data_IF_117923265468
#
_entry.id   IF_117923265468
#
_cell.length_a   1.000
_cell.length_b   1.000
_cell.length_c   1.000
_cell.angle_alpha   90.00
_cell.angle_beta   90.00
_cell.angle_gamma   90.00
#
_symmetry.space_group_name_H-M   'P 1'
#
loop_
_entity.id
_entity.type
_entity.pdbx_description
1 polymer ?
#
# COMPACT_ATOMS: atom_id res chain seq x y z
N UNK A 1 23.51 -18.40 -36.77
CA UNK A 1 23.02 -19.96 -37.40
C UNK A 1 24.75 -20.61 -38.48
N UNK A 2 25.05 -19.65 -39.16
CA UNK A 2 26.11 -19.66 -39.99
C UNK A 2 27.04 -21.32 -39.41
N UNK A 3 27.85 -21.07 -38.40
CA UNK A 3 28.77 -22.29 -38.05
C UNK A 3 28.22 -23.85 -38.03
N UNK A 4 27.19 -23.77 -37.19
CA UNK A 4 26.67 -25.43 -37.23
C UNK A 4 26.24 -25.99 -38.25
N UNK A 5 25.43 -24.78 -38.97
CA UNK A 5 25.08 -25.39 -39.99
C UNK A 5 26.46 -26.28 -40.96
N UNK A 6 27.47 -24.96 -41.18
CA UNK A 6 28.67 -25.30 -42.19
C UNK A 6 28.95 -26.66 -41.48
N UNK A 7 29.42 -26.62 -40.48
CA UNK A 7 29.61 -28.06 -40.06
C UNK A 7 29.07 -29.50 -40.07
N UNK A 8 27.56 -28.93 -40.23
CA UNK A 8 26.50 -29.95 -40.58
C UNK A 8 26.60 -30.22 -42.08
N UNK A 9 27.12 -29.60 -42.83
CA UNK A 9 26.68 -29.65 -44.51
C UNK A 9 28.22 -30.45 -44.17
N UNK A 10 29.63 -30.14 -44.10
CA UNK A 10 30.75 -30.45 -43.81
C UNK A 10 31.01 -31.95 -43.41
N UNK A 11 30.22 -32.41 -42.41
CA UNK A 11 29.92 -33.66 -41.67
C UNK A 11 29.18 -34.79 -42.71
N UNK A 12 28.04 -34.17 -43.72
CA UNK A 12 27.58 -34.86 -44.40
C UNK A 12 28.13 -35.20 -46.07
N UNK A 13 29.62 -33.97 -45.97
CA UNK A 13 29.92 -34.15 -47.20
C UNK A 13 31.20 -35.27 -46.70
N UNK A 14 31.84 -35.09 -45.39
CA UNK A 14 32.67 -36.31 -45.29
C UNK A 14 32.35 -37.83 -45.14
N UNK A 15 30.73 -37.99 -44.38
CA UNK A 15 30.13 -39.09 -44.41
C UNK A 15 29.80 -39.94 -45.91
N UNK A 16 29.60 -39.16 -46.61
CA UNK A 16 29.44 -39.37 -48.07
C UNK A 16 30.97 -39.79 -48.90
N UNK A 17 32.08 -39.42 -48.56
CA UNK A 17 33.58 -39.53 -49.35
C UNK A 17 34.22 -40.88 -48.52
N UNK A 18 33.58 -41.52 -47.07
CA UNK A 18 34.46 -42.29 -46.28
C UNK A 18 33.93 -43.89 -46.73
N UNK A 19 35.23 -44.63 -46.93
CA UNK A 19 35.02 -45.68 -47.49
C UNK A 19 34.70 -46.97 -45.93
N UNK A 20 35.18 -46.41 -44.80
CA UNK A 20 35.36 -47.30 -43.69
C UNK A 20 34.06 -46.87 -43.03
N UNK A 21 33.59 -47.92 -42.90
CA UNK A 21 32.46 -48.32 -42.04
C UNK A 21 32.09 -48.02 -40.65
N UNK A 22 33.09 -48.01 -39.92
CA UNK A 22 33.19 -47.56 -38.67
C UNK A 22 33.14 -45.91 -38.20
N UNK A 23 34.22 -45.87 -38.84
CA UNK A 23 34.19 -43.47 -38.66
C UNK A 23 32.95 -43.38 -39.60
N UNK A 24 32.49 -44.03 -40.52
CA UNK A 24 31.18 -43.27 -41.09
C UNK A 24 30.04 -43.22 -40.02
N UNK A 25 30.40 -44.14 -38.86
CA UNK A 25 28.72 -44.41 -38.21
C UNK A 25 29.50 -43.51 -36.86
N UNK A 26 30.61 -43.49 -36.80
CA UNK A 26 31.36 -42.00 -35.69
C UNK A 26 30.66 -40.90 -35.90
N UNK A 27 30.73 -40.63 -37.42
CA UNK A 27 30.63 -39.21 -37.60
C UNK A 27 28.80 -39.27 -37.91
N UNK A 28 28.25 -39.75 -38.21
CA UNK A 28 26.12 -40.11 -38.16
C UNK A 28 26.45 -39.43 -36.58
N UNK A 29 26.88 -39.93 -35.71
CA UNK A 29 26.62 -40.17 -34.29
C UNK A 29 26.95 -38.56 -34.18
N UNK A 30 27.99 -38.14 -34.16
CA UNK A 30 28.30 -36.48 -34.42
C UNK A 30 27.42 -35.82 -34.74
N UNK A 31 26.81 -35.86 -36.22
CA UNK A 31 25.66 -35.10 -36.93
C UNK A 31 24.69 -35.31 -36.12
N UNK A 32 24.20 -36.06 -35.07
CA UNK A 32 22.82 -36.45 -34.70
C UNK A 32 23.06 -35.70 -33.69
N UNK A 33 24.31 -35.60 -32.82
CA UNK A 33 24.65 -34.69 -31.53
C UNK A 33 24.29 -33.14 -32.10
N UNK A 34 24.76 -32.79 -33.76
CA UNK A 34 25.28 -31.63 -34.00
C UNK A 34 23.66 -30.99 -33.97
N UNK A 35 23.05 -31.55 -34.47
CA UNK A 35 21.40 -31.12 -34.77
C UNK A 35 20.52 -31.24 -33.53
N UNK A 36 20.78 -32.02 -32.46
CA UNK A 36 20.45 -31.87 -31.17
C UNK A 36 20.57 -30.58 -30.59
N UNK A 37 21.86 -29.84 -30.68
CA UNK A 37 22.41 -28.79 -30.00
C UNK A 37 21.94 -27.76 -30.39
N UNK A 38 21.78 -27.94 -32.02
CA UNK A 38 21.04 -26.99 -32.95
C UNK A 38 19.44 -26.62 -32.90
N UNK A 39 19.29 -27.85 -32.36
CA UNK A 39 18.00 -27.73 -32.06
C UNK A 39 17.58 -26.99 -30.62
N UNK A 40 18.34 -27.44 -29.70
CA UNK A 40 18.48 -26.95 -28.11
C UNK A 40 18.45 -25.24 -28.58
N UNK A 41 19.09 -24.86 -29.01
CA UNK A 41 20.22 -23.38 -29.21
C UNK A 41 18.84 -22.96 -29.83
N UNK A 42 18.14 -23.41 -31.06
CA UNK A 42 16.70 -22.50 -31.58
C UNK A 42 15.64 -22.22 -30.25
N UNK A 43 15.47 -23.14 -29.36
CA UNK A 43 14.13 -22.99 -28.52
C UNK A 43 14.95 -22.30 -27.24
N UNK A 44 16.26 -22.21 -27.05
CA UNK A 44 16.76 -21.29 -26.36
C UNK A 44 16.93 -20.04 -26.74
N UNK A 45 16.63 -19.60 -27.98
CA UNK A 45 16.65 -18.27 -28.47
C UNK A 45 15.18 -17.92 -28.71
N UNK A 46 14.18 -18.61 -28.78
CA UNK A 46 12.88 -18.40 -28.86
C UNK A 46 12.40 -18.09 -27.80
N UNK A 47 12.92 -18.87 -26.17
CA UNK A 47 12.43 -18.34 -25.32
C UNK A 47 13.22 -17.37 -24.82
N UNK A 48 14.60 -16.80 -25.21
CA UNK A 48 15.19 -15.44 -24.82
C UNK A 48 14.43 -14.51 -25.59
N UNK A 49 13.92 -14.62 -26.40
CA UNK A 49 13.50 -13.72 -26.98
C UNK A 49 11.66 -12.98 -26.71
N UNK A 50 11.33 -14.20 -26.18
CA UNK A 50 9.91 -13.95 -25.36
C UNK A 50 10.09 -13.44 -24.47
N UNK A 51 11.13 -13.45 -23.46
CA UNK A 51 11.66 -13.14 -21.95
C UNK A 51 11.72 -11.62 -22.29
N UNK A 52 12.60 -11.30 -23.51
CA UNK A 52 12.84 -9.65 -23.92
C UNK A 52 11.46 -9.09 -24.05
N UNK A 53 10.46 -9.54 -24.64
CA UNK A 53 9.46 -8.84 -25.09
C UNK A 53 8.63 -8.88 -23.73
N UNK A 54 8.70 -9.67 -22.49
CA UNK A 54 7.77 -9.74 -21.20
C UNK A 54 8.22 -8.85 -20.72
N UNK A 55 9.51 -9.01 -21.00
CA UNK A 55 10.39 -7.78 -19.59
C UNK A 55 10.41 -6.28 -20.40
N UNK A 56 10.22 -6.03 -21.40
CA UNK A 56 9.63 -4.75 -22.17
C UNK A 56 8.28 -4.35 -21.71
N UNK A 57 7.06 -5.41 -21.85
CA UNK A 57 5.99 -4.86 -21.43
C UNK A 57 5.57 -4.77 -20.29
N UNK A 58 6.49 -5.91 -19.01
CA UNK A 58 6.35 -5.57 -17.47
C UNK A 58 6.98 -3.66 -18.03
N UNK A 59 8.31 -3.52 -18.30
CA UNK A 59 8.72 -2.18 -18.09
C UNK A 59 7.60 -0.96 -18.15
N UNK A 60 7.21 -0.97 -18.98
CA UNK A 60 6.08 -0.21 -19.80
C UNK A 60 4.60 -0.25 -18.98
N UNK A 61 4.22 -0.97 -18.42
CA UNK A 61 3.62 -1.47 -17.35
C UNK A 61 3.65 -0.63 -15.84
N UNK A 62 5.34 -0.89 -15.74
CA UNK A 62 6.06 -0.15 -14.53
C UNK A 62 6.16 1.51 -14.41
N UNK A 63 6.00 1.53 -15.64
CA UNK A 63 6.62 2.49 -15.92
C UNK A 63 4.72 3.65 -16.60
N UNK A 64 3.77 3.54 -16.29
CA UNK A 64 2.69 3.58 -16.42
C UNK A 64 1.93 3.81 -15.35
N UNK A 65 2.40 2.80 -14.02
CA UNK A 65 1.84 2.60 -12.68
C UNK A 65 2.39 3.66 -11.98
N UNK A 66 4.13 4.12 -12.32
CA UNK A 66 4.46 5.58 -11.90
C UNK A 66 4.02 6.64 -12.54
N UNK A 67 3.77 6.52 -13.17
CA UNK A 67 3.11 7.58 -13.68
C UNK A 67 1.36 8.29 -13.26
N UNK A 68 0.74 7.35 -13.09
CA UNK A 68 -0.33 6.93 -12.30
C UNK A 68 -0.50 7.25 -11.10
N UNK A 69 0.76 6.99 -10.05
CA UNK A 69 0.76 7.03 -8.44
C UNK A 69 1.36 8.72 -8.36
N UNK A 70 2.08 8.98 -9.05
CA UNK A 70 2.27 10.67 -9.57
C UNK A 70 1.66 11.49 -10.14
N UNK A 71 0.38 10.94 -10.55
CA UNK A 71 -0.58 11.62 -11.07
C UNK A 71 -1.72 11.73 -9.98
N UNK A 72 -1.60 10.58 -9.05
CA UNK A 72 -2.52 10.40 -7.70
C UNK A 72 -2.05 11.41 -6.62
N UNK A 73 -0.78 11.07 -6.51
CA UNK A 73 -0.04 12.35 -5.59
C UNK A 73 -0.51 13.70 -6.00
N UNK A 74 -0.09 13.88 -6.88
CA UNK A 74 -0.39 15.51 -7.39
C UNK A 74 -2.15 16.21 -7.23
N UNK A 75 -3.25 14.76 -7.70
CA UNK A 75 -4.64 15.30 -6.79
C UNK A 75 -4.53 15.24 -5.53
N UNK A 76 -3.78 14.20 -4.69
CA UNK A 76 -4.11 14.44 -3.16
C UNK A 76 -3.25 15.55 -2.45
N UNK A 77 -2.39 15.94 -3.23
CA UNK A 77 -1.97 16.76 -2.73
C UNK A 77 -2.61 18.64 -3.50
N UNK A 78 -3.10 18.81 -4.26
CA UNK A 78 -4.20 19.68 -4.40
C UNK A 78 -5.30 19.46 -4.10
N UNK A 79 -5.75 18.31 -3.32
CA UNK A 79 -6.86 17.99 -2.47
C UNK A 79 -6.87 18.21 -0.82
N UNK A 80 -5.09 17.56 -0.53
CA UNK A 80 -4.44 18.16 0.84
C UNK A 80 -4.16 19.54 0.74
N UNK A 81 -4.11 21.10 -0.18
CA UNK A 81 -3.49 21.97 -0.29
C UNK A 81 -4.27 21.88 1.30
N UNK A 82 -3.34 22.82 2.50
CA UNK A 82 -4.39 23.38 3.43
C UNK A 82 -4.83 24.17 2.69
N UNK A 83 -6.53 24.20 2.51
CA UNK A 83 -7.22 25.16 2.94
C UNK A 83 -7.06 25.61 4.23
N UNK A 84 -6.77 27.15 4.18
CA UNK A 84 -6.40 28.01 4.25
C UNK A 84 -7.54 27.60 5.95
N UNK A 85 -7.01 26.91 6.95
CA UNK A 85 -8.55 26.43 8.03
C UNK A 85 -8.81 28.28 7.93
N UNK A 86 -10.15 27.96 7.60
CA UNK A 86 -10.96 29.65 8.64
C UNK A 86 -10.79 29.45 10.23
N UNK A 87 -9.95 29.55 10.58
CA UNK A 87 -9.23 30.10 12.08
C UNK A 87 -10.20 29.14 12.84
N UNK A 88 -10.83 28.10 13.29
CA UNK A 88 -11.81 27.71 13.59
C UNK A 88 -11.63 27.60 15.17
N UNK A 89 -12.08 29.16 15.30
CA UNK A 89 -11.51 28.63 17.36
C UNK A 89 -12.66 27.91 17.77
N UNK A 90 -12.95 26.90 18.58
CA UNK A 90 -13.86 26.51 19.32
C UNK A 90 -14.38 27.13 20.06
N UNK A 91 -15.76 27.73 20.58
CA UNK A 91 -16.17 28.16 21.56
C UNK A 91 -15.20 27.73 23.38
N UNK A 92 -15.78 28.61 23.81
CA UNK A 92 -14.67 28.52 25.46
C UNK A 92 -14.89 27.15 25.94
N UNK A 93 -16.60 26.74 26.07
CA UNK A 93 -16.70 26.11 26.32
C UNK A 93 -16.41 24.43 26.13
N UNK A 94 -16.60 24.84 24.78
CA UNK A 94 -15.91 23.36 23.83
C UNK A 94 -14.75 22.98 23.98
N UNK A 95 -13.34 24.30 24.16
CA UNK A 95 -12.33 24.27 24.33
C UNK A 95 -11.77 23.39 25.84
N UNK A 96 -12.72 24.15 26.98
CA UNK A 96 -12.50 24.30 28.45
C UNK A 96 -12.49 22.10 28.23
N UNK A 97 -14.14 21.58 27.58
CA UNK A 97 -13.92 20.15 27.47
C UNK A 97 -12.93 19.16 26.91
N UNK A 98 -12.55 20.02 25.53
CA UNK A 98 -11.28 19.04 25.09
C UNK A 98 -10.37 19.33 26.38
N UNK A 99 -9.93 20.47 26.28
CA UNK A 99 -8.75 20.57 27.41
C UNK A 99 -8.73 19.66 28.98
N UNK A 100 -9.85 19.38 29.23
CA UNK A 100 -10.15 18.34 30.18
C UNK A 100 -9.96 17.00 30.27
N UNK A 101 -10.42 17.13 28.68
CA UNK A 101 -9.69 15.86 27.92
C UNK A 101 -8.35 15.04 27.80
N UNK A 102 -7.40 16.16 27.61
CA UNK A 102 -6.40 16.34 27.62
C UNK A 102 -5.28 16.01 28.56
N UNK A 103 -5.82 17.30 30.10
CA UNK A 103 -5.35 17.19 31.06
C UNK A 103 -5.36 15.88 31.68
N UNK A 104 -6.74 15.16 31.62
CA UNK A 104 -6.89 13.58 32.52
C UNK A 104 -6.06 12.67 31.75
N UNK A 105 -5.72 13.20 30.14
CA UNK A 105 -5.46 11.85 29.32
C UNK A 105 -6.25 10.02 29.87
N UNK A 106 -7.69 10.04 30.09
CA UNK A 106 -8.10 8.73 29.75
C UNK A 106 -9.77 9.02 29.35
N UNK A 107 -10.22 7.69 29.66
CA UNK A 107 -11.47 7.72 28.69
C UNK A 107 -12.93 8.52 29.98
N UNK A 108 -13.19 9.39 29.60
CA UNK A 108 -14.24 10.41 30.04
C UNK A 108 -15.56 10.30 29.99
N UNK A 109 -16.65 9.94 31.18
CA UNK A 109 -18.03 10.23 30.75
C UNK A 109 -18.11 11.56 30.97
N UNK A 110 -19.47 11.57 29.90
CA UNK A 110 -20.03 12.32 29.44
C UNK A 110 -20.69 13.50 30.85
N UNK A 111 -20.90 12.67 31.98
CA UNK A 111 -21.22 12.99 33.45
C UNK A 111 -20.39 13.96 34.14
N UNK A 112 -19.20 13.49 33.85
CA UNK A 112 -18.15 14.31 34.62
C UNK A 112 -17.95 16.02 34.31
N UNK A 113 -18.20 15.99 32.85
CA UNK A 113 -18.60 18.26 32.20
C UNK A 113 -19.54 18.70 33.09
N UNK A 114 -21.05 17.81 33.17
CA UNK A 114 -22.05 18.32 33.61
C UNK A 114 -21.76 19.13 34.88
N UNK A 115 -20.93 18.34 35.88
CA UNK A 115 -20.61 18.67 37.29
C UNK A 115 -18.94 20.12 37.18
N UNK A 116 -18.40 19.64 35.96
CA UNK A 116 -17.11 20.52 36.21
C UNK A 116 -17.86 21.63 35.29
N UNK A 117 -18.31 22.07 34.60
CA UNK A 117 -19.24 23.31 33.80
C UNK A 117 -20.31 23.80 34.49
N UNK A 118 -21.03 23.20 35.39
CA UNK A 118 -22.00 23.40 35.59
C UNK A 118 -23.43 23.88 34.35
N UNK A 119 -22.92 22.85 33.40
CA UNK A 119 -24.14 23.27 32.09
C UNK A 119 -24.75 21.83 32.51
N UNK A 120 -25.77 22.23 31.52
CA UNK A 120 -27.28 20.76 31.46
C UNK A 120 -26.99 19.96 30.66
N UNK A 121 -27.49 18.41 30.28
CA UNK A 121 -26.80 17.50 29.72
C UNK A 121 -26.69 17.53 27.92
N UNK A 122 -27.84 18.48 27.54
CA UNK A 122 -28.05 18.57 26.45
C UNK A 122 -27.27 19.53 25.75
N UNK A 123 -26.50 21.00 26.54
CA UNK A 123 -25.34 21.76 26.09
C UNK A 123 -24.18 20.69 26.09
N UNK A 124 -23.81 19.96 26.83
CA UNK A 124 -22.52 19.14 27.25
C UNK A 124 -22.63 18.61 25.85
N UNK A 125 -23.83 17.30 25.89
CA UNK A 125 -23.54 16.84 24.55
C UNK A 125 -23.24 17.29 22.86
N UNK A 126 -24.21 18.58 23.07
CA UNK A 126 -23.99 19.41 21.82
C UNK A 126 -22.51 19.58 21.87
N UNK A 127 -21.60 20.14 22.63
CA UNK A 127 -20.39 20.21 22.61
C UNK A 127 -19.49 19.06 22.49
N UNK A 128 -19.91 18.06 22.75
CA UNK A 128 -19.39 16.72 22.81
C UNK A 128 -19.30 16.17 21.31
N UNK A 129 -20.90 16.31 20.57
CA UNK A 129 -21.53 16.09 19.23
C UNK A 129 -20.23 16.76 17.95
N UNK A 130 -19.88 18.05 18.49
CA UNK A 130 -19.43 18.73 18.09
C UNK A 130 -17.47 18.40 17.69
N UNK A 131 -17.38 18.06 19.06
CA UNK A 131 -15.84 17.37 19.23
C UNK A 131 -15.58 16.15 18.21
N UNK A 132 -16.70 15.34 18.23
CA UNK A 132 -16.66 14.14 17.42
C UNK A 132 -16.86 14.11 16.45
N UNK A 133 -17.65 14.79 15.77
CA UNK A 133 -17.73 15.39 14.29
C UNK A 133 -16.55 15.75 13.91
N UNK A 134 -15.64 16.76 14.61
CA UNK A 134 -13.75 16.95 13.86
C UNK A 134 -13.11 16.11 14.55
N UNK A 135 -13.70 14.76 14.78
CA UNK A 135 -12.64 13.54 15.17
C UNK A 135 -11.73 14.10 16.14
N UNK A 136 -12.33 15.65 17.00
CA UNK A 136 -11.23 15.36 18.48
C UNK A 136 -11.08 14.23 19.43
N UNK A 137 -12.47 14.50 19.44
CA UNK A 137 -12.38 12.88 20.46
C UNK A 137 -13.70 10.95 19.85
N UNK A 138 -13.25 10.35 20.55
CA UNK A 138 -13.96 9.41 19.65
C UNK A 138 -14.55 8.25 21.24
N UNK A 139 -15.34 7.78 20.95
CA UNK A 139 -15.59 6.15 21.16
C UNK A 139 -14.81 4.98 21.49
N UNK A 140 -14.40 4.69 22.78
CA UNK A 140 -13.57 3.37 22.69
C UNK A 140 -14.10 2.54 21.98
N UNK A 141 -13.34 1.75 21.11
CA UNK A 141 -13.84 0.56 20.80
C UNK A 141 -13.59 -0.67 21.55
N UNK A 142 -13.59 -0.48 22.69
CA UNK A 142 -13.65 -1.82 24.04
C UNK A 142 -14.55 -1.48 24.81
N UNK A 143 -16.04 -1.35 24.22
CA UNK A 143 -16.98 -1.50 24.89
C UNK A 143 -17.12 -2.89 25.49
N UNK A 144 -16.74 -3.19 26.77
CA UNK A 144 -16.48 -4.06 27.62
C UNK A 144 -18.32 -4.02 28.55
N UNK A 145 -18.51 -4.59 27.11
CA UNK A 145 -20.56 -5.27 27.23
C UNK A 145 -20.62 -5.67 28.69
N UNK A 146 -20.76 -5.42 30.04
CA UNK A 146 -21.72 -5.58 31.27
C UNK A 146 -22.72 -5.49 30.86
N UNK A 147 -23.39 -6.44 30.59
CA UNK A 147 -24.67 -6.93 30.35
C UNK A 147 -25.09 -6.48 32.17
N UNK A 148 -25.44 -5.66 32.69
CA UNK A 148 -26.98 -5.21 33.57
C UNK A 148 -27.80 -4.37 32.74
N UNK A 149 -28.93 -4.65 32.79
CA UNK A 149 -30.42 -4.40 32.07
C UNK A 149 -30.16 -3.11 32.76
N UNK A 150 -30.18 -2.09 32.99
CA UNK A 150 -31.05 -0.62 33.96
C UNK A 150 -29.83 0.72 33.76
N UNK A 151 -29.00 0.57 33.28
CA UNK A 151 -27.75 2.00 33.17
C UNK A 151 -27.79 2.37 31.97
N UNK A 152 -27.81 3.20 32.02
CA UNK A 152 -28.27 4.47 30.61
C UNK A 152 -26.77 5.42 30.63
N UNK A 153 -26.13 4.63 31.65
CA UNK A 153 -24.91 5.70 32.10
C UNK A 153 -23.07 4.92 31.65
N UNK A 154 -23.03 5.36 30.61
CA UNK A 154 -21.39 6.06 30.88
C UNK A 154 -20.96 5.81 29.77
N UNK A 155 -21.37 6.68 28.56
CA UNK A 155 -20.59 6.39 27.07
C UNK A 155 -19.31 7.35 27.53
N UNK A 156 -18.21 6.90 27.71
CA UNK A 156 -17.05 7.08 27.60
C UNK A 156 -16.52 7.87 26.63
N UNK A 157 -15.70 8.90 26.47
CA UNK A 157 -15.07 9.53 25.70
C UNK A 157 -13.50 9.27 25.81
N UNK A 158 -13.00 9.30 24.39
CA UNK A 158 -11.23 9.50 24.59
C UNK A 158 -10.71 10.49 23.66
N UNK A 159 -9.89 11.14 24.24
CA UNK A 159 -9.11 12.04 22.95
C UNK A 159 -8.53 11.23 22.06
N UNK A 160 -8.55 11.72 20.87
CA UNK A 160 -7.79 11.33 19.72
C UNK A 160 -6.32 12.20 19.47
N UNK A 161 -5.21 11.51 18.42
CA UNK A 161 -4.19 12.94 18.14
C UNK A 161 -4.71 13.65 17.65
N UNK A 162 -5.57 13.72 16.56
CA UNK A 162 -6.45 14.93 16.45
C UNK A 162 -6.13 16.42 17.34
N UNK A 163 -7.33 15.34 18.38
CA UNK A 163 -7.33 16.34 19.36
C UNK A 163 -6.37 16.93 20.53
N UNK A 164 -5.39 16.29 20.59
CA UNK A 164 -4.33 16.59 21.14
C UNK A 164 -3.39 17.45 20.77
N UNK A 165 -3.37 17.32 19.15
CA UNK A 165 -2.69 18.62 18.72
C UNK A 165 -3.54 19.73 18.96
N UNK A 166 -4.31 19.66 18.64
CA UNK A 166 -4.96 21.09 18.49
C UNK A 166 -5.08 21.93 19.78
N UNK A 167 -4.70 20.93 20.95
CA UNK A 167 -4.63 21.49 22.59
C UNK A 167 -3.26 21.99 22.29
N UNK A 168 -2.24 21.62 21.95
CA UNK A 168 -1.05 21.74 21.86
C UNK A 168 -0.87 22.81 21.10
N UNK A 169 -1.16 23.20 19.90
CA UNK A 169 -0.94 24.74 18.75
C UNK A 169 -1.85 25.15 19.29
N UNK A 170 -2.86 25.56 19.63
CA UNK A 170 -3.93 26.23 20.09
C UNK A 170 -4.02 27.03 21.37
N UNK A 171 -3.44 26.00 22.68
CA UNK A 171 -3.53 26.77 23.68
C UNK A 171 -2.12 26.75 24.21
N UNK A 172 -0.94 26.13 23.84
CA UNK A 172 0.39 26.94 24.18
C UNK A 172 0.56 27.87 23.41
N UNK A 173 -0.08 29.00 23.24
CA UNK A 173 -0.14 30.30 22.95
C UNK A 173 -0.94 30.95 24.01
#
# INVERSE_FOLDING_TARGET
MGTIKDITDLLTKLIGNIKDRKFASELREIQTMVNTLQSENTVLQEKNSALMTENSNLKTENFKLKQAIEDYKKKTFNQNKPQVKPEFKLDNITEQILRHFFDTGKELPIQNFISLLSLDISTVKYHIDILSKKRFIRLPSKIRVSFKANSRLSETWEITEEGRKYVIEQMSK
#
